data_IF_425496119814
#
_entry.id   IF_425496119814
#
_cell.length_a   1.000
_cell.length_b   1.000
_cell.length_c   1.000
_cell.angle_alpha   90.00
_cell.angle_beta   90.00
_cell.angle_gamma   90.00
#
_symmetry.space_group_name_H-M   'P 1'
#
loop_
_entity.id
_entity.type
_entity.pdbx_description
1 polymer ?
#
# COMPACT_ATOMS: atom_id res chain seq x y z
N UNK A 1 6.98 -22.12 -18.37
CA UNK A 1 7.75 -21.17 -17.79
C UNK A 1 6.66 -19.91 -17.16
N UNK A 2 5.67 -20.83 -16.11
CA UNK A 2 4.48 -20.58 -15.92
C UNK A 2 3.87 -20.42 -14.80
N UNK A 3 5.50 -20.73 -13.90
CA UNK A 3 4.53 -19.80 -12.07
C UNK A 3 5.94 -19.55 -11.48
N UNK A 4 6.63 -19.75 -11.75
CA UNK A 4 8.09 -18.80 -10.77
C UNK A 4 8.04 -17.53 -11.90
N UNK A 5 7.60 -17.14 -12.94
CA UNK A 5 6.89 -15.34 -13.13
C UNK A 5 6.25 -14.73 -12.51
N UNK A 6 4.80 -15.39 -12.15
CA UNK A 6 3.85 -15.13 -11.33
C UNK A 6 4.08 -14.71 -10.35
N UNK A 7 4.86 -15.76 -8.90
CA UNK A 7 5.40 -15.13 -8.09
C UNK A 7 6.13 -13.81 -8.32
N UNK A 8 7.28 -14.35 -9.06
CA UNK A 8 8.09 -12.76 -9.02
C UNK A 8 7.42 -11.86 -9.28
N UNK A 9 6.51 -11.38 -10.02
CA UNK A 9 5.34 -10.54 -10.62
C UNK A 9 4.94 -9.90 -9.34
N UNK A 10 4.00 -10.94 -8.52
CA UNK A 10 3.29 -10.43 -7.30
C UNK A 10 4.19 -10.19 -5.84
N UNK A 11 5.76 -10.77 -6.34
CA UNK A 11 6.80 -9.98 -5.31
C UNK A 11 7.44 -8.60 -5.60
N UNK A 12 6.93 -8.38 -6.84
CA UNK A 12 7.39 -7.22 -7.40
C UNK A 12 6.56 -6.00 -7.05
N UNK A 13 5.31 -6.21 -7.04
CA UNK A 13 4.27 -5.42 -7.10
C UNK A 13 4.30 -5.40 -5.32
N UNK A 14 4.38 -7.00 -4.08
CA UNK A 14 4.82 -6.45 -2.85
C UNK A 14 5.62 -5.93 -2.41
N UNK A 15 7.07 -6.02 -3.11
CA UNK A 15 8.29 -4.72 -2.65
C UNK A 15 7.74 -3.77 -3.04
N UNK A 16 6.81 -3.20 -3.77
CA UNK A 16 6.28 -2.14 -4.71
C UNK A 16 5.20 -1.56 -3.66
N UNK A 17 4.65 -1.85 -3.20
CA UNK A 17 3.71 -2.04 -1.97
C UNK A 17 4.36 -1.22 -0.63
N UNK A 18 5.29 -2.88 -0.78
CA UNK A 18 6.08 -2.03 0.79
C UNK A 18 7.20 -0.80 0.48
N UNK A 19 7.36 -0.66 -0.80
CA UNK A 19 8.03 0.51 -1.08
C UNK A 19 7.71 1.70 -1.35
N UNK A 20 6.05 1.94 -1.05
CA UNK A 20 4.86 2.94 -1.36
C UNK A 20 5.13 3.21 0.58
N UNK A 21 4.27 2.06 1.32
CA UNK A 21 5.05 1.80 2.36
C UNK A 21 6.01 2.46 3.28
N UNK A 22 7.12 2.34 2.88
CA UNK A 22 8.68 2.75 3.36
C UNK A 22 9.26 3.86 2.66
N UNK A 23 8.64 4.48 1.82
CA UNK A 23 9.22 6.23 1.41
C UNK A 23 10.31 5.68 0.89
N UNK A 24 10.62 5.42 -0.50
CA UNK A 24 11.27 5.86 -1.65
C UNK A 24 10.47 7.13 -2.44
N UNK A 25 11.57 8.07 -2.79
CA UNK A 25 10.40 8.79 -4.00
C UNK A 25 10.43 9.02 -4.88
N UNK A 26 10.80 8.19 -5.74
CA UNK A 26 10.93 7.27 -6.95
C UNK A 26 9.55 7.68 -7.96
N UNK A 27 9.52 8.43 -9.01
CA UNK A 27 9.06 8.86 -9.51
C UNK A 27 7.97 7.63 -10.42
N UNK A 28 6.57 8.17 -10.13
CA UNK A 28 5.47 6.84 -10.86
C UNK A 28 5.80 6.41 -11.76
N UNK A 29 6.31 6.90 -13.01
CA UNK A 29 6.17 6.76 -13.70
C UNK A 29 7.88 6.03 -14.41
N UNK A 30 8.62 5.93 -13.40
CA UNK A 30 9.77 5.02 -13.29
C UNK A 30 9.46 3.78 -12.99
N UNK A 31 8.37 3.71 -12.24
CA UNK A 31 7.97 2.21 -11.77
C UNK A 31 6.62 1.93 -12.48
N UNK A 32 5.87 2.64 -13.38
CA UNK A 32 5.21 1.75 -13.85
C UNK A 32 5.11 0.66 -14.65
N UNK A 33 6.83 0.48 -15.56
CA UNK A 33 6.72 -1.07 -15.96
C UNK A 33 7.14 -1.64 -15.05
N UNK A 34 7.32 -1.73 -14.27
CA UNK A 34 7.74 -2.64 -13.16
C UNK A 34 6.51 -3.91 -12.38
N UNK A 35 5.55 -1.99 -12.07
CA UNK A 35 4.35 -2.99 -11.85
C UNK A 35 3.30 -3.90 -12.75
N UNK A 36 3.76 -3.15 -14.16
CA UNK A 36 2.69 -4.02 -15.72
C UNK A 36 3.19 -5.54 -16.08
N UNK A 37 4.40 -6.10 -15.55
CA UNK A 37 5.24 -6.99 -16.16
C UNK A 37 4.50 -8.45 -16.11
N UNK A 38 3.29 -8.23 -15.65
CA UNK A 38 2.55 -10.05 -15.76
C UNK A 38 1.21 -9.20 -16.61
N UNK A 39 1.12 -8.46 -17.23
CA UNK A 39 -0.16 -7.64 -17.97
C UNK A 39 -1.18 -7.55 -17.09
N UNK A 40 -1.34 -7.45 -15.97
CA UNK A 40 -2.56 -6.94 -14.60
C UNK A 40 -2.08 -5.40 -14.52
N UNK A 41 -3.24 -4.92 -16.10
CA UNK A 41 -2.92 -2.78 -15.56
C UNK A 41 -3.50 -2.79 -14.90
N UNK A 42 -4.65 -3.17 -14.65
CA UNK A 42 -5.57 -2.24 -13.70
C UNK A 42 -5.04 -2.67 -12.34
N UNK A 43 -4.41 -3.79 -11.92
CA UNK A 43 -3.71 -3.93 -10.52
C UNK A 43 -2.68 -2.58 -10.60
N UNK A 44 -2.04 -2.56 -11.71
CA UNK A 44 -0.54 -1.40 -11.63
C UNK A 44 -1.45 -0.09 -11.72
N UNK A 45 -2.21 0.10 -12.36
CA UNK A 45 -2.78 1.55 -12.33
C UNK A 45 -3.02 1.91 -10.96
N UNK A 46 -4.09 0.93 -9.90
CA UNK A 46 -3.89 1.42 -8.40
C UNK A 46 -2.61 1.39 -7.78
N UNK A 47 -1.94 0.98 -7.61
CA UNK A 47 -0.55 0.98 -7.26
C UNK A 47 0.22 2.09 -7.21
N UNK A 48 0.39 2.57 -8.48
CA UNK A 48 0.47 4.01 -9.21
C UNK A 48 -0.35 5.21 -8.83
N UNK A 49 -1.57 5.00 -8.71
CA UNK A 49 -2.57 6.03 -7.80
C UNK A 49 -2.25 6.23 -6.75
N UNK A 50 -2.09 4.79 -5.93
CA UNK A 50 -1.45 5.19 -4.35
C UNK A 50 -0.25 5.71 -4.51
N UNK A 51 0.75 5.96 -5.22
CA UNK A 51 2.09 6.45 -5.46
C UNK A 51 1.74 7.70 -5.28
N UNK A 52 1.25 7.91 -6.87
CA UNK A 52 0.65 9.64 -7.17
C UNK A 52 -0.12 10.25 -5.88
N UNK A 53 -0.27 9.96 -5.55
CA UNK A 53 -1.33 9.90 -3.97
C UNK A 53 -0.83 10.23 -2.96
N UNK A 54 0.68 9.84 -2.33
CA UNK A 54 1.38 9.33 -1.74
C UNK A 54 2.16 11.09 -2.05
N UNK A 55 2.82 11.11 -2.96
CA UNK A 55 3.79 11.90 -4.01
C UNK A 55 3.11 13.41 -3.51
N UNK A 56 1.81 13.89 -3.56
CA UNK A 56 1.27 14.81 -4.51
C UNK A 56 0.26 15.29 -2.91
N UNK A 57 0.09 14.59 -1.71
CA UNK A 57 -1.36 14.59 -0.93
C UNK A 57 -0.05 14.68 0.53
N UNK A 58 -0.85 14.01 1.56
CA UNK A 58 -0.14 13.50 2.64
C UNK A 58 0.36 12.27 3.11
N UNK A 59 1.60 12.48 2.81
CA UNK A 59 2.12 10.97 2.63
C UNK A 59 1.90 10.17 3.82
N UNK A 60 1.97 10.41 5.06
CA UNK A 60 1.45 9.70 6.31
C UNK A 60 -0.23 9.13 6.21
N UNK A 61 -0.55 10.19 5.38
CA UNK A 61 -2.25 9.83 5.60
C UNK A 61 -2.11 8.40 4.62
N UNK A 62 -2.02 8.43 3.57
CA UNK A 62 -1.66 7.65 2.67
C UNK A 62 -1.29 6.27 2.95
N UNK A 63 0.03 6.29 3.28
CA UNK A 63 0.45 5.02 3.90
C UNK A 63 -0.44 4.80 4.90
N UNK A 64 -1.34 5.36 5.93
CA UNK A 64 -1.91 4.61 6.83
C UNK A 64 -3.36 4.06 6.35
N UNK A 65 -3.66 4.64 5.09
CA UNK A 65 -4.33 3.78 4.72
C UNK A 65 -4.09 2.56 3.77
N UNK A 66 -2.53 2.60 3.22
CA UNK A 66 -2.15 1.26 2.92
C UNK A 66 -2.01 0.69 3.89
N UNK A 67 -1.53 0.93 5.18
CA UNK A 67 -1.53 -0.27 5.97
C UNK A 67 -3.31 -0.86 6.64
N UNK A 68 -3.39 0.29 6.63
CA UNK A 68 -4.94 -0.80 6.60
C UNK A 68 -5.41 -1.13 5.93
N UNK A 69 -5.42 -1.58 4.88
CA UNK A 69 -5.79 -2.23 3.04
C UNK A 69 -5.31 -3.47 3.47
N UNK A 70 -3.68 -3.14 3.59
CA UNK A 70 -2.90 -4.65 3.48
C UNK A 70 -3.24 -5.29 4.81
N UNK A 71 -3.37 -4.93 5.92
CA UNK A 71 -3.58 -5.83 7.15
C UNK A 71 -4.88 -6.18 6.91
N UNK A 72 -6.01 -5.78 6.47
CA UNK A 72 -7.29 -6.22 6.35
C UNK A 72 -8.04 -6.92 5.42
N UNK A 73 -7.02 -6.80 4.38
CA UNK A 73 -7.42 -7.61 2.76
C UNK A 73 -6.12 -8.19 2.32
N UNK A 74 -5.14 -8.04 2.60
CA UNK A 74 -4.23 -8.93 2.58
C UNK A 74 -4.33 -10.76 3.24
N UNK A 75 -4.50 -11.48 2.60
CA UNK A 75 -5.18 -12.71 3.33
C UNK A 75 -5.29 -12.84 4.48
N UNK A 76 -6.10 -14.34 5.04
CA UNK A 76 -7.25 -14.15 5.67
C UNK A 76 -6.13 -14.13 7.01
N UNK A 77 -7.22 -13.41 8.10
CA UNK A 77 -7.18 -13.40 9.74
C UNK A 77 -6.00 -14.45 10.22
N UNK A 78 -4.51 -13.79 10.83
CA UNK A 78 -3.48 -14.21 11.60
C UNK A 78 -3.93 -14.01 13.43
N UNK A 79 -4.20 -14.50 14.12
CA UNK A 79 -4.50 -14.24 15.39
C UNK A 79 -3.41 -14.13 16.11
N UNK A 80 -2.44 -14.71 15.92
CA UNK A 80 -1.10 -15.14 16.36
C UNK A 80 -0.34 -13.16 16.18
N UNK A 81 0.37 -13.27 14.96
CA UNK A 81 0.47 -12.44 14.24
C UNK A 81 -0.61 -11.32 14.18
N UNK A 82 -1.36 -11.13 14.64
CA UNK A 82 -2.33 -9.67 15.01
C UNK A 82 -1.48 -9.29 16.03
N UNK A 83 -1.57 -10.51 17.86
CA UNK A 83 -1.44 -10.00 19.17
C UNK A 83 -0.39 -9.55 18.82
N UNK A 84 0.93 -10.19 18.22
CA UNK A 84 2.37 -9.68 18.05
C UNK A 84 1.95 -8.10 17.89
N UNK A 85 1.93 -8.13 17.05
CA UNK A 85 2.03 -7.00 15.49
C UNK A 85 1.47 -5.58 16.92
N UNK A 86 0.42 -5.81 17.02
CA UNK A 86 -0.21 -4.64 17.92
C UNK A 86 0.33 -4.67 19.23
N UNK A 87 1.11 -5.29 19.65
CA UNK A 87 2.28 -5.85 21.11
C UNK A 87 2.79 -4.51 20.71
N UNK A 88 3.75 -5.03 19.94
CA UNK A 88 4.78 -4.25 19.40
C UNK A 88 4.45 -2.78 18.74
N UNK A 89 3.22 -2.27 17.73
CA UNK A 89 2.80 -1.01 17.93
C UNK A 89 2.77 -0.36 19.21
N UNK A 90 1.60 -1.11 20.02
CA UNK A 90 1.94 -0.32 21.25
C UNK A 90 3.14 0.40 22.40
N UNK A 91 3.58 -0.54 22.05
CA UNK A 91 5.48 -0.51 22.29
C UNK A 91 6.00 0.61 21.65
N UNK A 92 5.53 1.21 20.39
CA UNK A 92 6.44 1.95 20.02
C UNK A 92 7.41 1.38 19.31
N UNK A 93 7.77 0.05 19.18
CA UNK A 93 8.69 -0.91 18.79
C UNK A 93 8.69 -0.96 17.10
N UNK A 94 7.41 -0.53 17.08
CA UNK A 94 7.38 -0.90 15.27
C UNK A 94 6.92 0.66 14.95
N UNK A 95 7.26 0.98 13.96
CA UNK A 95 6.76 2.43 13.17
C UNK A 95 6.26 2.21 11.55
N UNK A 96 5.59 3.06 11.03
CA UNK A 96 5.67 3.04 9.76
C UNK A 96 6.89 2.89 8.60
N UNK A 97 8.33 3.02 9.33
CA UNK A 97 9.19 3.06 8.14
C UNK A 97 9.79 1.56 8.29
N UNK A 98 9.47 1.03 9.57
CA UNK A 98 9.90 -0.77 9.55
C UNK A 98 8.59 -1.42 9.99
N UNK A 99 8.02 -1.20 9.15
CA UNK A 99 6.71 -1.91 8.89
C UNK A 99 7.02 -2.60 7.35
N UNK A 100 6.81 -4.24 7.27
CA UNK A 100 6.94 -4.66 6.11
C UNK A 100 5.59 -5.21 6.13
N UNK A 101 4.67 -5.40 4.47
CA UNK A 101 3.62 -5.93 3.73
C UNK A 101 3.51 -7.62 4.62
N UNK A 102 4.55 -8.26 4.39
CA UNK A 102 4.61 -9.57 5.70
C UNK A 102 4.51 -9.19 6.88
N UNK A 103 4.63 -8.09 7.71
CA UNK A 103 4.31 -8.15 8.99
C UNK A 103 2.27 -7.51 8.53
N UNK A 104 2.18 -7.21 8.28
CA UNK A 104 0.74 -6.58 7.60
C UNK A 104 -0.38 -7.78 7.57
N UNK A 105 0.12 -8.47 6.39
CA UNK A 105 -0.61 -9.83 5.96
C UNK A 105 -1.13 -10.37 6.91
N UNK A 106 -2.63 -9.93 6.92
CA UNK A 106 -3.45 -11.54 7.40
C UNK A 106 -3.75 -10.45 9.13
N UNK A 107 -3.26 -9.60 9.65
CA UNK A 107 -3.37 -8.91 10.84
C UNK A 107 -4.36 -8.22 11.32
N UNK A 108 -5.10 -7.86 10.41
CA UNK A 108 -6.84 -7.00 10.25
C UNK A 108 -6.66 -5.85 11.60
N UNK A 109 -5.82 -5.25 11.40
CA UNK A 109 -5.28 -3.64 11.92
C UNK A 109 -6.47 -2.94 12.37
N UNK A 110 -7.02 -2.31 13.60
CA UNK A 110 -8.06 -1.16 13.78
C UNK A 110 -7.42 -0.04 13.15
N UNK A 111 -8.21 1.04 13.23
CA UNK A 111 -7.78 2.57 13.08
C UNK A 111 -6.85 2.82 14.28
N UNK A 112 -7.29 2.48 15.28
CA UNK A 112 -6.74 2.93 16.70
C UNK A 112 -4.96 3.08 16.62
N UNK A 113 -4.35 1.72 16.07
CA UNK A 113 -3.60 1.15 15.89
C UNK A 113 -2.88 1.99 14.71
N UNK A 114 -3.74 1.89 13.70
CA UNK A 114 -3.03 2.88 12.16
C UNK A 114 -2.80 4.14 13.06
N UNK A 115 -3.41 5.06 14.05
CA UNK A 115 -3.29 5.99 13.95
C UNK A 115 -2.07 6.62 15.17
N UNK A 116 -1.79 5.42 15.99
CA UNK A 116 -0.62 5.42 16.53
C UNK A 116 0.63 4.99 15.64
N UNK A 117 1.00 4.56 14.80
CA UNK A 117 1.56 4.10 13.40
C UNK A 117 2.01 5.66 12.99
N UNK A 118 1.00 6.38 12.65
CA UNK A 118 0.80 7.65 11.95
C UNK A 118 0.85 8.85 12.79
N UNK A 119 1.47 8.93 13.62
CA UNK A 119 1.27 9.79 14.60
C UNK A 119 0.18 10.70 14.78
N UNK A 120 -0.67 10.69 14.33
CA UNK A 120 -1.88 12.11 13.55
C UNK A 120 -3.03 11.34 13.46
N UNK A 121 -4.66 12.06 13.55
CA UNK A 121 -5.16 11.27 12.92
C UNK A 121 -5.65 11.79 11.07
N UNK A 122 -6.45 10.86 10.43
CA UNK A 122 -6.08 10.08 9.03
C UNK A 122 -8.12 10.67 8.42
N UNK A 123 -7.97 11.35 8.01
CA UNK A 123 -9.25 11.63 6.92
C UNK A 123 -9.72 10.13 6.14
N UNK A 124 -9.19 9.21 6.38
CA UNK A 124 -9.40 8.05 5.54
C UNK A 124 -10.69 8.53 4.25
N UNK A 125 -11.58 8.81 4.66
CA UNK A 125 -12.53 9.35 3.49
C UNK A 125 -12.05 10.16 2.59
N UNK A 126 -11.59 11.00 2.74
CA UNK A 126 -10.54 12.15 2.02
C UNK A 126 -9.64 11.29 1.06
N UNK A 127 -8.48 10.66 1.56
CA UNK A 127 -7.23 10.06 0.96
C UNK A 127 -8.10 9.19 -0.11
N UNK A 128 -9.34 8.27 0.83
CA UNK A 128 -9.92 7.51 -0.77
C UNK A 128 -10.37 7.92 -2.10
N UNK A 129 -11.07 9.47 -1.63
CA UNK A 129 -11.58 10.02 -2.74
C UNK A 129 -10.35 10.62 -3.66
N UNK A 130 -9.38 10.96 -3.09
CA UNK A 130 -7.95 11.61 -3.74
C UNK A 130 -7.58 10.17 -4.38
N UNK A 131 -7.00 9.27 -4.08
CA UNK A 131 -6.21 8.23 -4.36
C UNK A 131 -7.48 7.65 -6.03
N UNK A 132 -8.99 8.00 -5.68
CA UNK A 132 -9.92 7.28 -6.86
C UNK A 132 -9.66 8.54 -7.72
N UNK A 133 -9.79 9.75 -7.29
CA UNK A 133 -9.67 10.70 -8.99
C UNK A 133 -8.58 10.52 -9.22
N UNK A 134 -7.49 10.19 -8.57
CA UNK A 134 -6.21 9.78 -9.56
C UNK A 134 -6.29 8.84 -10.02
N UNK A 135 -7.05 7.43 -10.07
CA UNK A 135 -7.15 6.08 -10.52
C UNK A 135 -8.31 6.69 -11.35
N UNK A 136 -8.79 7.58 -11.41
CA UNK A 136 -10.17 7.64 -12.48
C UNK A 136 -9.38 8.66 -13.57
N UNK A 137 -8.41 9.65 -13.65
CA UNK A 137 -8.12 10.40 -14.82
C UNK A 137 -6.68 9.71 -14.76
N UNK A 138 -5.98 8.51 -14.47
CA UNK A 138 -5.11 7.35 -15.24
C UNK A 138 -6.06 6.75 -16.28
N UNK A 139 -7.59 6.59 -15.77
CA UNK A 139 -7.83 5.94 -17.40
C UNK A 139 -8.22 6.63 -18.23
N UNK A 140 -8.56 7.53 -17.67
CA UNK A 140 -9.34 8.67 -19.28
C UNK A 140 -8.22 9.32 -19.81
N UNK A 141 -6.82 9.38 -19.41
CA UNK A 141 -5.64 10.03 -20.31
C UNK A 141 -5.21 8.39 -21.01
N UNK A 142 -5.91 7.64 -20.79
CA UNK A 142 -5.23 5.95 -21.41
C UNK A 142 -5.87 5.57 -22.41
N UNK A 143 -7.40 6.42 -22.10
CA UNK A 143 -8.47 5.93 -22.87
C UNK A 143 -8.57 6.80 -24.54
N UNK A 144 -7.55 8.66 -24.47
CA UNK A 144 -7.23 9.12 -25.80
C UNK A 144 -6.25 8.81 -26.24
N UNK A 145 -5.23 8.13 -26.08
CA UNK A 145 -3.80 7.58 -26.44
C UNK A 145 -3.85 6.27 -26.94
#
# INVERSE_FOLDING_TARGET
MGIESLELVELARLAYGEHIIRCNEEHPDRVAPLLMLDGEERRARKWLAFAKAKRIGDRQSVRGLLVYLCSNYAGPLDQEKRRWLIAKIERGEITLDNLTFEMLEGTHLEWRYIKKLVGKEINSTREKRRIREIYEQMELSHAEA
#
